data_IF_406486149019
#
_entry.id   IF_406486149019
#
_cell.length_a   1.000
_cell.length_b   1.000
_cell.length_c   1.000
_cell.angle_alpha   90.00
_cell.angle_beta   90.00
_cell.angle_gamma   90.00
#
_symmetry.space_group_name_H-M   'P 1'
#
loop_
_entity.id
_entity.type
_entity.pdbx_description
1 polymer ?
#
# COMPACT_ATOMS: atom_id res chain seq x y z
N UNK A 1 25.70 20.72 -25.28
CA UNK A 1 24.26 20.05 -24.42
C UNK A 1 24.96 18.55 -23.27
N UNK A 2 24.53 18.94 -22.24
CA UNK A 2 24.94 18.07 -20.76
C UNK A 2 23.99 17.04 -20.53
N UNK A 3 23.98 16.40 -20.82
CA UNK A 3 22.52 15.23 -20.59
C UNK A 3 22.29 14.75 -19.03
N UNK A 4 20.82 15.02 -18.90
CA UNK A 4 20.41 14.68 -17.62
C UNK A 4 20.97 13.68 -16.65
N UNK A 5 21.70 12.99 -17.29
CA UNK A 5 22.66 12.12 -16.43
C UNK A 5 23.52 12.68 -15.40
N UNK A 6 24.11 14.04 -16.11
CA UNK A 6 25.37 14.21 -15.08
C UNK A 6 25.20 15.12 -14.04
N UNK A 7 23.59 15.59 -14.03
CA UNK A 7 22.85 16.35 -13.10
C UNK A 7 22.87 15.73 -11.75
N UNK A 8 22.67 14.74 -11.65
CA UNK A 8 22.75 13.64 -10.57
C UNK A 8 23.87 13.08 -9.56
N UNK A 9 24.95 13.17 -10.39
CA UNK A 9 26.38 13.01 -9.33
C UNK A 9 26.55 13.82 -8.96
N UNK A 10 26.25 15.25 -8.73
CA UNK A 10 27.22 16.46 -8.26
C UNK A 10 26.05 16.64 -6.94
N UNK A 11 24.87 16.09 -6.61
CA UNK A 11 23.88 16.98 -5.74
C UNK A 11 24.01 16.22 -4.20
N UNK A 12 24.51 15.15 -4.37
CA UNK A 12 24.66 14.39 -3.38
C UNK A 12 26.04 13.32 -3.19
N UNK A 13 27.10 14.04 -2.09
CA UNK A 13 27.64 13.76 -1.80
C UNK A 13 28.11 11.76 -1.37
N UNK A 14 27.46 10.99 -2.03
CA UNK A 14 27.29 9.39 -1.46
C UNK A 14 27.66 8.99 -2.50
N UNK A 15 29.32 8.62 -2.26
CA UNK A 15 29.72 7.31 -2.83
C UNK A 15 28.82 6.12 -3.37
N UNK A 16 28.38 5.82 -4.31
CA UNK A 16 27.61 4.65 -4.81
C UNK A 16 28.65 3.67 -4.71
N UNK A 17 28.89 3.16 -3.77
CA UNK A 17 29.61 1.86 -3.32
C UNK A 17 29.32 0.81 -4.53
N UNK A 18 30.13 0.48 -5.18
CA UNK A 18 30.35 -1.30 -6.48
C UNK A 18 28.55 -1.30 -6.10
N UNK A 19 27.57 -0.97 -6.91
CA UNK A 19 26.04 -1.77 -7.08
C UNK A 19 26.80 -3.24 -6.98
N UNK A 20 26.62 -3.93 -6.42
CA UNK A 20 26.19 -5.68 -6.29
C UNK A 20 25.08 -6.03 -7.50
N UNK A 21 25.54 -6.74 -8.29
CA UNK A 21 25.30 -6.95 -9.52
C UNK A 21 23.35 -7.67 -9.16
N UNK A 22 22.46 -6.93 -9.60
CA UNK A 22 21.04 -7.56 -9.67
C UNK A 22 20.65 -8.60 -9.91
N UNK A 23 21.79 -9.95 -9.30
CA UNK A 23 21.34 -11.25 -9.01
C UNK A 23 20.76 -11.40 -8.05
N UNK A 24 19.68 -11.57 -7.68
CA UNK A 24 18.44 -11.74 -6.57
C UNK A 24 16.77 -11.17 -6.76
N UNK A 25 16.53 -10.77 -7.89
CA UNK A 25 15.08 -10.08 -8.04
C UNK A 25 14.49 -11.73 -7.66
N UNK A 26 14.58 -12.68 -7.07
CA UNK A 26 13.90 -13.86 -6.96
C UNK A 26 14.49 -14.24 -5.52
N UNK A 27 14.83 -13.28 -4.42
CA UNK A 27 14.99 -14.06 -3.09
C UNK A 27 14.03 -14.73 -2.54
N UNK A 28 14.03 -16.24 -2.02
CA UNK A 28 13.13 -16.78 -1.46
C UNK A 28 12.94 -16.27 -0.16
N UNK A 29 11.89 -16.15 0.60
CA UNK A 29 11.52 -15.85 1.82
C UNK A 29 12.69 -17.02 3.04
N UNK A 30 13.67 -15.89 3.52
CA UNK A 30 14.23 -17.19 4.54
C UNK A 30 12.93 -17.35 6.24
N UNK A 31 13.74 -17.71 6.98
CA UNK A 31 13.48 -18.01 8.29
C UNK A 31 12.91 -16.82 9.15
N UNK A 32 14.16 -16.04 8.36
CA UNK A 32 14.53 -14.83 9.33
C UNK A 32 13.51 -13.80 8.58
N UNK A 33 13.30 -13.17 7.33
CA UNK A 33 12.17 -13.01 7.23
C UNK A 33 10.59 -12.67 7.78
N UNK A 34 10.43 -14.21 7.60
CA UNK A 34 8.81 -14.43 8.50
C UNK A 34 9.20 -14.41 9.69
N UNK A 35 10.35 -14.49 10.79
CA UNK A 35 10.55 -13.81 11.99
C UNK A 35 10.58 -12.42 11.93
N UNK A 36 11.06 -11.42 11.16
CA UNK A 36 10.94 -10.48 11.24
C UNK A 36 9.47 -9.44 10.92
N UNK A 37 8.32 -10.61 10.02
CA UNK A 37 7.33 -10.00 9.31
C UNK A 37 6.59 -10.38 10.95
N UNK A 38 6.85 -11.29 11.60
CA UNK A 38 6.17 -11.61 12.80
C UNK A 38 6.24 -10.82 13.86
N UNK A 39 7.54 -10.28 13.90
CA UNK A 39 7.55 -9.14 14.83
C UNK A 39 7.47 -7.70 14.48
N UNK A 40 7.02 -7.36 13.33
CA UNK A 40 6.97 -6.25 13.20
C UNK A 40 4.80 -6.53 13.22
N UNK A 41 4.45 -7.80 13.11
CA UNK A 41 2.79 -7.71 12.93
C UNK A 41 2.51 -7.47 14.45
N UNK A 42 3.00 -8.24 15.29
CA UNK A 42 3.23 -8.09 16.77
C UNK A 42 3.29 -6.44 17.39
N UNK A 43 4.09 -5.92 17.07
CA UNK A 43 4.36 -4.52 17.23
C UNK A 43 3.19 -3.30 17.01
N UNK A 44 2.58 -3.86 16.24
CA UNK A 44 1.79 -2.49 15.48
C UNK A 44 0.03 -3.25 15.81
N UNK A 45 -0.04 -4.66 16.25
CA UNK A 45 -1.25 -5.57 16.81
C UNK A 45 -1.48 -5.58 18.47
N UNK A 46 -0.52 -5.48 19.08
CA UNK A 46 -0.23 -5.89 20.89
C UNK A 46 -1.36 -4.81 20.95
N UNK A 47 -0.93 -3.57 20.89
CA UNK A 47 -1.89 -3.28 21.91
C UNK A 47 -3.45 -2.76 21.51
N UNK A 48 -4.01 -3.96 20.76
CA UNK A 48 -5.03 -4.18 20.54
C UNK A 48 -5.91 -5.93 20.66
N UNK A 49 -4.58 -6.18 21.61
CA UNK A 49 -5.00 -7.46 22.44
C UNK A 49 -4.77 -8.65 21.37
N UNK A 50 -3.93 -8.73 20.11
CA UNK A 50 -3.60 -9.52 19.25
C UNK A 50 -2.02 -9.83 18.44
N UNK A 51 -2.14 -11.16 18.52
CA UNK A 51 -0.59 -11.85 18.91
C UNK A 51 -0.47 -12.46 17.20
N UNK A 52 0.70 -12.30 16.40
CA UNK A 52 0.72 -13.15 15.24
C UNK A 52 1.35 -14.46 15.25
N UNK A 53 1.41 -15.19 15.01
CA UNK A 53 2.04 -16.59 15.02
C UNK A 53 2.25 -16.87 13.47
N UNK A 54 3.30 -17.81 12.86
CA UNK A 54 3.63 -18.43 12.01
C UNK A 54 3.93 -19.75 12.18
N UNK A 55 3.01 -20.73 11.44
CA UNK A 55 3.75 -22.20 11.93
C UNK A 55 5.14 -22.72 10.84
N UNK A 56 5.70 -23.56 11.28
CA UNK A 56 6.66 -23.79 10.62
C UNK A 56 6.98 -23.92 9.41
N UNK A 57 6.34 -24.37 8.45
CA UNK A 57 5.62 -24.69 6.97
C UNK A 57 5.26 -23.35 6.14
N UNK A 58 4.64 -22.09 7.07
CA UNK A 58 4.32 -21.31 6.47
C UNK A 58 5.37 -20.23 5.60
N UNK A 59 7.01 -20.29 5.58
CA UNK A 59 7.80 -20.70 4.79
C UNK A 59 7.56 -21.25 3.45
N UNK A 60 7.31 -22.32 3.35
CA UNK A 60 7.78 -23.34 2.29
C UNK A 60 6.55 -22.74 1.49
N UNK A 61 5.14 -22.22 2.02
CA UNK A 61 4.21 -21.75 1.51
C UNK A 61 3.99 -20.41 0.66
N UNK A 62 5.04 -19.50 1.81
CA UNK A 62 5.44 -17.98 1.09
C UNK A 62 6.55 -18.35 -0.40
N UNK A 63 7.34 -19.17 -0.42
CA UNK A 63 8.25 -19.87 -1.55
C UNK A 63 7.74 -20.44 -2.58
N UNK A 64 5.70 -21.03 -2.79
CA UNK A 64 5.37 -21.92 -3.80
C UNK A 64 5.55 -20.91 -4.78
N UNK A 65 5.65 -21.61 -5.80
CA UNK A 65 5.90 -21.26 -6.94
C UNK A 65 4.22 -20.81 -7.71
N UNK A 66 3.21 -21.48 -6.98
CA UNK A 66 2.01 -21.28 -7.15
C UNK A 66 1.49 -20.08 -7.05
N UNK A 67 2.14 -19.07 -6.07
CA UNK A 67 1.92 -18.03 -5.72
C UNK A 67 2.63 -17.00 -7.10
N UNK A 68 1.57 -16.68 -8.10
CA UNK A 68 1.82 -16.01 -9.25
C UNK A 68 1.22 -14.87 -9.03
N UNK A 69 1.43 -13.38 -9.43
CA UNK A 69 2.86 -13.20 -8.69
C UNK A 69 3.49 -13.58 -7.61
N UNK A 70 4.67 -14.04 -7.17
CA UNK A 70 5.42 -13.99 -5.87
C UNK A 70 5.02 -12.81 -5.14
N UNK A 71 4.47 -13.18 -3.53
CA UNK A 71 4.39 -12.41 -2.58
C UNK A 71 5.65 -11.83 -1.93
N UNK A 72 5.62 -10.45 -1.84
CA UNK A 72 6.54 -10.18 -1.10
C UNK A 72 6.51 -9.55 0.66
N UNK A 73 7.58 -9.12 0.91
CA UNK A 73 7.48 -8.33 2.38
C UNK A 73 6.67 -7.75 2.49
N UNK A 74 6.72 -6.70 1.47
CA UNK A 74 6.19 -5.55 2.09
C UNK A 74 4.84 -5.79 1.32
N UNK A 75 3.99 -6.39 0.91
CA UNK A 75 2.71 -6.87 0.89
C UNK A 75 2.05 -7.30 2.22
N UNK A 76 2.89 -8.47 2.92
CA UNK A 76 2.55 -8.72 4.21
C UNK A 76 2.49 -7.97 5.11
N UNK A 77 3.15 -7.07 5.00
CA UNK A 77 3.44 -5.58 6.62
C UNK A 77 2.00 -5.17 6.12
N UNK A 78 1.72 -4.57 4.66
CA UNK A 78 0.89 -3.77 3.96
C UNK A 78 -0.34 -4.66 4.82
N UNK A 79 -0.55 -5.95 4.52
CA UNK A 79 -1.50 -6.81 4.77
C UNK A 79 -2.18 -6.53 6.01
N UNK A 80 -0.92 -6.56 6.96
CA UNK A 80 -0.85 -6.22 8.44
C UNK A 80 -1.37 -4.98 8.89
N UNK A 81 -1.24 -4.08 8.34
CA UNK A 81 -1.49 -2.66 8.56
C UNK A 81 -2.95 -2.25 8.09
N UNK A 82 -3.34 -3.20 7.54
CA UNK A 82 -5.45 -3.06 7.35
C UNK A 82 -6.03 -3.65 7.75
N UNK A 83 -5.57 -4.79 8.76
CA UNK A 83 -5.77 -5.35 10.07
C UNK A 83 -5.61 -4.24 11.14
N UNK A 84 -4.50 -3.27 11.32
CA UNK A 84 -4.12 -2.48 12.48
C UNK A 84 -5.23 -1.16 12.00
N UNK A 85 -5.68 -1.12 11.02
CA UNK A 85 -6.74 0.22 10.30
C UNK A 85 -7.25 0.22 11.28
N UNK A 86 -8.30 -1.14 11.41
CA UNK A 86 -9.67 -1.25 11.98
C UNK A 86 -9.39 -1.90 12.89
N UNK A 87 -8.37 -1.42 13.81
CA UNK A 87 -7.96 -1.80 15.27
C UNK A 87 -8.02 -3.30 15.61
N UNK A 88 -8.16 -4.05 14.63
CA UNK A 88 -8.63 -5.53 14.64
C UNK A 88 -10.00 -5.77 14.85
N UNK A 89 -11.05 -5.19 14.96
CA UNK A 89 -12.11 -5.77 15.17
C UNK A 89 -12.99 -6.60 14.19
N UNK A 90 -12.61 -6.70 13.49
CA UNK A 90 -12.86 -7.95 12.67
C UNK A 90 -12.36 -9.63 12.97
N UNK A 91 -10.66 -9.71 13.90
CA UNK A 91 -10.88 -10.58 13.93
C UNK A 91 -11.45 -10.70 15.59
N UNK A 92 -11.64 -10.10 16.80
CA UNK A 92 -11.85 -9.51 17.92
C UNK A 92 -13.39 -9.49 17.99
N UNK A 93 -14.28 -10.23 16.85
CA UNK A 93 -15.91 -9.90 16.29
C UNK A 93 -16.41 -11.03 18.02
N UNK A 94 -17.20 -10.24 19.07
CA UNK A 94 -17.46 -11.40 19.71
C UNK A 94 -18.80 -12.50 19.13
N UNK A 95 -19.29 -12.57 18.10
CA UNK A 95 -20.23 -13.21 17.54
C UNK A 95 -19.01 -14.64 16.91
N UNK A 96 -17.87 -14.45 17.25
CA UNK A 96 -16.96 -15.35 16.38
C UNK A 96 -16.39 -16.48 18.33
N UNK A 97 -16.87 -15.81 18.94
CA UNK A 97 -16.19 -16.48 20.47
C UNK A 97 -17.07 -15.89 21.52
N UNK A 98 -17.29 -17.34 22.24
CA UNK A 98 -17.93 -17.86 22.79
C UNK A 98 -17.70 -17.45 24.61
N UNK A 99 -16.86 -18.05 24.88
CA UNK A 99 -15.96 -18.57 25.95
C UNK A 99 -14.33 -18.15 25.78
N UNK A 100 -13.33 -18.08 27.05
CA UNK A 100 -12.22 -18.01 26.81
C UNK A 100 -11.99 -19.51 26.56
N UNK A 101 -10.78 -19.46 26.06
CA UNK A 101 -10.11 -21.06 25.27
C UNK A 101 -10.85 -21.36 23.79
N UNK A 102 -12.22 -20.33 23.38
CA UNK A 102 -12.76 -20.96 22.32
C UNK A 102 -11.92 -20.48 20.96
N UNK A 103 -11.40 -21.55 20.06
CA UNK A 103 -10.56 -21.12 18.54
C UNK A 103 -11.88 -21.29 17.44
N UNK A 104 -11.62 -20.50 16.32
CA UNK A 104 -12.20 -20.99 15.25
C UNK A 104 -11.46 -20.96 13.97
N UNK A 105 -10.88 -21.48 12.91
CA UNK A 105 -10.84 -21.59 11.88
C UNK A 105 -11.50 -20.18 10.74
N UNK A 106 -10.25 -19.83 10.20
CA UNK A 106 -11.26 -18.65 9.43
C UNK A 106 -9.60 -18.74 8.42
N UNK A 107 -10.31 -17.60 7.57
CA UNK A 107 -9.05 -17.42 6.23
C UNK A 107 -8.87 -15.75 6.69
N UNK A 108 -8.24 -14.91 6.53
CA UNK A 108 -7.86 -13.96 6.36
C UNK A 108 -7.65 -13.46 5.11
N UNK A 109 -8.15 -12.30 4.18
CA UNK A 109 -8.24 -12.18 2.73
C UNK A 109 -7.67 -11.01 2.60
N UNK A 110 -6.77 -10.10 1.69
CA UNK A 110 -7.09 -9.36 1.12
C UNK A 110 -7.27 -9.19 -0.21
N UNK A 111 -8.16 -8.63 -0.20
CA UNK A 111 -8.79 -8.70 -1.75
C UNK A 111 -7.77 -7.76 -2.78
N UNK A 112 -7.28 -6.68 -2.20
CA UNK A 112 -6.53 -6.23 -2.98
C UNK A 112 -5.44 -6.69 -3.68
N UNK A 113 -4.33 -7.56 -3.13
CA UNK A 113 -3.78 -8.60 -3.35
C UNK A 113 -3.89 -9.88 -3.70
N UNK A 114 -5.20 -10.41 -3.54
CA UNK A 114 -5.72 -11.89 -3.49
C UNK A 114 -5.01 -12.61 -2.87
N UNK A 115 -4.12 -12.05 -1.59
CA UNK A 115 -3.94 -12.85 -0.58
C UNK A 115 -4.87 -13.82 0.37
N UNK A 116 -4.65 -14.81 0.85
CA UNK A 116 -5.12 -16.09 1.73
C UNK A 116 -4.31 -15.82 2.30
N UNK A 117 -4.92 -15.75 3.65
CA UNK A 117 -4.08 -16.42 4.99
C UNK A 117 -5.12 -17.57 5.71
N UNK A 118 -5.00 -18.66 5.70
CA UNK A 118 -6.02 -19.65 6.60
C UNK A 118 -5.16 -19.71 7.83
N UNK A 119 -5.80 -19.72 8.67
CA UNK A 119 -5.46 -19.06 10.47
C UNK A 119 -6.38 -19.91 11.37
N UNK A 120 -5.92 -19.97 12.27
CA UNK A 120 -6.41 -20.46 13.67
C UNK A 120 -6.45 -19.05 14.77
N UNK A 121 -7.99 -18.64 14.92
CA UNK A 121 -7.73 -17.76 15.92
C UNK A 121 -8.31 -18.32 17.06
N UNK A 122 -7.31 -18.35 18.69
CA UNK A 122 -7.77 -18.77 19.47
C UNK A 122 -8.05 -17.15 20.76
N UNK A 123 -8.90 -17.28 21.20
CA UNK A 123 -9.42 -16.39 22.05
C UNK A 123 -9.13 -16.76 23.66
N UNK A 124 -7.91 -16.09 24.21
CA UNK A 124 -8.22 -16.51 25.72
C UNK A 124 -7.47 -15.51 26.56
N UNK A 125 -8.22 -14.87 27.73
CA UNK A 125 -8.63 -14.08 28.39
C UNK A 125 -8.18 -12.90 27.57
N UNK A 126 -9.37 -12.15 26.91
CA UNK A 126 -9.34 -10.84 26.26
C UNK A 126 -7.76 -11.39 25.09
N UNK A 127 -7.00 -11.98 25.06
CA UNK A 127 -5.83 -11.81 23.87
C UNK A 127 -6.58 -12.75 22.76
N UNK A 128 -6.03 -12.28 21.84
CA UNK A 128 -6.42 -12.95 20.25
C UNK A 128 -4.90 -13.42 19.95
N UNK A 129 -4.73 -14.90 19.73
CA UNK A 129 -3.72 -15.37 19.14
C UNK A 129 -3.76 -15.78 17.81
N UNK A 130 -3.07 -15.50 16.74
CA UNK A 130 -3.74 -15.40 15.41
C UNK A 130 -2.50 -16.47 14.74
N UNK A 131 -2.66 -17.66 14.53
CA UNK A 131 -1.35 -18.61 14.34
C UNK A 131 -1.79 -18.99 12.78
N UNK A 132 -1.17 -18.40 11.86
CA UNK A 132 -1.37 -18.51 10.54
C UNK A 132 -0.88 -19.83 10.11
N UNK A 133 -1.46 -20.71 9.24
CA UNK A 133 -0.58 -21.90 8.75
C UNK A 133 -0.21 -22.18 7.41
N UNK A 134 -0.69 -21.10 6.72
CA UNK A 134 -0.10 -21.23 4.95
C UNK A 134 -1.00 -20.16 4.47
N UNK A 135 -0.48 -19.71 3.84
CA UNK A 135 -0.84 -18.53 2.86
C UNK A 135 -0.61 -18.97 1.29
N UNK A 136 -1.29 -18.12 0.03
CA UNK A 136 -1.80 -18.88 -1.15
C UNK A 136 -2.12 -17.33 -1.69
N UNK A 137 -1.60 -16.81 -2.75
CA UNK A 137 -2.50 -15.96 -3.54
C UNK A 137 -3.40 -16.52 -4.73
N UNK A 138 -4.25 -16.06 -4.45
CA UNK A 138 -5.87 -17.21 -5.02
C UNK A 138 -6.97 -15.83 -5.22
N UNK A 139 -7.71 -15.42 -6.22
CA UNK A 139 -8.71 -14.60 -6.66
C UNK A 139 -10.07 -15.09 -5.89
N UNK A 140 -10.32 -16.43 -6.34
CA UNK A 140 -11.31 -17.19 -6.32
C UNK A 140 -11.56 -18.43 -5.35
N UNK A 141 -10.33 -17.73 -4.35
CA UNK A 141 -10.52 -18.81 -3.04
C UNK A 141 -12.03 -19.69 -2.91
N UNK A 142 -11.73 -20.71 -2.56
CA UNK A 142 -13.16 -21.31 -1.98
C UNK A 142 -12.97 -21.83 -0.38
N UNK A 143 -13.68 -21.95 0.39
CA UNK A 143 -13.36 -22.65 1.54
C UNK A 143 -14.38 -22.97 2.19
N UNK A 144 -15.00 -23.83 3.08
CA UNK A 144 -16.60 -23.56 3.61
C UNK A 144 -15.59 -22.83 5.25
N UNK A 145 -14.41 -21.94 5.59
CA UNK A 145 -14.35 -21.33 6.70
C UNK A 145 -14.56 -20.22 6.24
N UNK A 146 -14.87 -19.81 7.80
CA UNK A 146 -14.95 -17.95 7.60
C UNK A 146 -14.07 -17.04 7.06
N UNK A 147 -14.74 -16.51 6.11
CA UNK A 147 -13.61 -15.02 5.61
C UNK A 147 -13.67 -14.05 5.89
N UNK A 148 -12.63 -13.88 5.99
CA UNK A 148 -12.37 -11.92 7.07
C UNK A 148 -11.55 -11.52 5.91
N UNK A 149 -12.33 -10.40 5.44
CA UNK A 149 -11.77 -9.59 4.68
C UNK A 149 -11.06 -8.18 4.76
N UNK A 150 -10.06 -8.09 4.01
CA UNK A 150 -9.56 -6.89 4.68
C UNK A 150 -9.11 -6.10 2.67
N UNK A 151 -9.79 -5.08 2.80
CA UNK A 151 -9.43 -3.89 1.86
C UNK A 151 -8.74 -2.26 1.99
N UNK A 152 -8.24 -2.05 0.86
CA UNK A 152 -7.81 -0.48 1.41
C UNK A 152 -9.04 0.25 1.36
N UNK A 153 -8.87 1.29 1.82
CA UNK A 153 -10.33 2.29 2.70
C UNK A 153 -10.66 2.49 0.99
N UNK A 154 -11.38 2.18 0.56
CA UNK A 154 -11.71 3.24 -1.24
C UNK A 154 -11.91 4.74 -0.31
N UNK A 155 -12.09 5.72 -1.29
CA UNK A 155 -12.23 7.11 -1.18
C UNK A 155 -13.34 6.76 -1.39
N UNK A 156 -14.73 6.95 -1.11
CA UNK A 156 -16.17 6.97 -1.60
C UNK A 156 -16.32 8.09 -2.66
N UNK A 157 -16.43 7.57 -3.90
CA UNK A 157 -16.56 8.50 -4.59
C UNK A 157 -17.79 8.78 -4.52
N UNK A 158 -17.85 10.24 -4.74
CA UNK A 158 -19.37 10.93 -4.59
C UNK A 158 -19.94 10.91 -5.90
N UNK A 159 -20.65 10.08 -6.09
CA UNK A 159 -21.39 10.04 -7.48
C UNK A 159 -23.05 10.73 -7.67
N UNK A 160 -22.55 11.47 -9.26
CA UNK A 160 -23.67 12.79 -9.30
C UNK A 160 -23.19 14.08 -8.82
N UNK A 161 -21.87 14.51 -8.71
CA UNK A 161 -20.95 15.90 -8.42
C UNK A 161 -20.90 16.03 -9.53
N UNK A 162 -20.56 17.03 -9.84
CA UNK A 162 -19.91 18.35 -11.18
C UNK A 162 -18.67 18.31 -10.95
N UNK A 163 -17.53 17.59 -11.69
CA UNK A 163 -16.23 17.57 -11.81
C UNK A 163 -16.17 18.90 -11.27
N UNK A 164 -14.56 18.94 -10.41
CA UNK A 164 -14.14 20.24 -10.20
C UNK A 164 -14.76 21.07 -8.50
N UNK A 165 -15.65 19.85 -8.30
CA UNK A 165 -16.76 20.79 -6.93
C UNK A 165 -16.18 20.09 -5.75
N UNK A 166 -16.20 20.77 -4.53
CA UNK A 166 -15.47 20.40 -3.79
C UNK A 166 -16.28 18.95 -2.72
N UNK A 167 -17.47 18.60 -3.57
CA UNK A 167 -18.07 17.40 -3.00
C UNK A 167 -18.04 16.62 -3.90
N UNK A 168 -16.61 16.16 -5.02
CA UNK A 168 -16.41 15.87 -5.92
C UNK A 168 -14.90 14.56 -5.88
N UNK A 169 -15.19 13.82 -5.12
CA UNK A 169 -14.11 12.80 -4.77
C UNK A 169 -13.18 12.24 -6.08
N UNK A 170 -12.21 12.59 -6.81
CA UNK A 170 -11.14 12.42 -8.06
C UNK A 170 -10.69 11.91 -6.94
N UNK A 171 -10.09 10.84 -8.05
CA UNK A 171 -8.59 10.14 -7.83
C UNK A 171 -7.58 10.81 -7.28
N UNK A 172 -7.39 11.76 -7.51
CA UNK A 172 -6.37 13.18 -7.12
C UNK A 172 -7.10 14.45 -6.50
N UNK A 173 -8.38 14.02 -5.58
CA UNK A 173 -8.48 15.40 -4.81
C UNK A 173 -7.50 15.12 -3.50
N UNK A 174 -7.01 16.46 -3.53
CA UNK A 174 -6.20 16.49 -1.74
C UNK A 174 -7.39 16.81 -1.15
N UNK A 175 -7.54 15.64 0.02
CA UNK A 175 -8.54 16.34 1.42
C UNK A 175 -8.13 17.46 2.14
N UNK A 176 -7.15 17.90 2.03
CA UNK A 176 -6.46 18.57 3.03
C UNK A 176 -5.73 19.99 1.70
N UNK A 177 -6.91 20.70 1.23
CA UNK A 177 -6.64 21.54 -0.06
C UNK A 177 -5.31 22.86 0.31
N UNK A 178 -5.39 23.30 1.74
CA UNK A 178 -4.65 24.32 2.45
C UNK A 178 -3.19 24.15 1.92
N UNK A 179 -2.94 22.87 1.42
CA UNK A 179 -1.33 22.56 1.01
C UNK A 179 -1.07 22.53 -0.56
N UNK A 180 -2.33 22.76 -1.07
CA UNK A 180 -2.10 22.08 -2.67
C UNK A 180 -1.88 23.88 -3.40
N UNK A 181 -1.46 23.73 -4.43
CA UNK A 181 -1.27 24.55 -5.64
C UNK A 181 -2.61 24.75 -6.30
N UNK A 182 -3.64 25.52 -6.36
CA UNK A 182 -4.80 25.01 -7.00
C UNK A 182 -4.94 26.11 -8.42
N UNK A 183 -5.62 25.58 -9.06
CA UNK A 183 -6.24 26.17 -10.28
C UNK A 183 -5.00 25.68 -11.70
N UNK A 184 -4.40 24.98 -11.43
CA UNK A 184 -3.12 24.43 -12.61
C UNK A 184 -4.58 23.65 -13.83
N UNK A 185 -3.98 24.09 -15.08
CA UNK A 185 -4.43 23.85 -15.93
C UNK A 185 -3.37 23.48 -16.73
N UNK A 186 -3.62 22.44 -17.61
CA UNK A 186 -2.88 22.42 -18.92
C UNK A 186 -4.08 22.16 -20.55
N UNK A 187 -4.85 22.77 -20.50
CA UNK A 187 -6.14 22.06 -21.65
C UNK A 187 -5.41 22.68 -22.80
N UNK A 188 -4.56 23.99 -23.09
CA UNK A 188 -4.12 24.61 -24.27
C UNK A 188 -2.46 24.67 -23.45
N UNK A 189 -1.59 25.22 -24.62
CA UNK A 189 -0.41 25.55 -24.03
C UNK A 189 0.12 26.92 -23.43
N UNK A 190 -0.63 27.54 -23.67
CA UNK A 190 -0.84 28.66 -23.04
C UNK A 190 -1.56 28.66 -21.13
N UNK A 191 -2.21 27.51 -21.10
CA UNK A 191 -3.04 27.37 -20.15
C UNK A 191 -1.78 26.36 -19.11
N UNK A 192 -0.99 25.89 -20.05
CA UNK A 192 0.09 25.38 -19.06
C UNK A 192 1.28 26.42 -18.66
N UNK A 193 1.57 26.70 -19.72
CA UNK A 193 2.67 28.21 -19.16
C UNK A 193 1.96 28.96 -18.13
N UNK A 194 0.72 29.49 -17.81
CA UNK A 194 -0.11 29.94 -16.80
C UNK A 194 0.74 29.19 -15.58
N UNK A 195 0.29 28.02 -15.64
CA UNK A 195 0.00 27.14 -14.33
C UNK A 195 1.43 27.17 -14.02
N UNK A 196 2.60 26.37 -14.95
CA UNK A 196 4.19 26.86 -14.47
C UNK A 196 4.38 27.91 -13.62
N UNK A 197 4.36 29.37 -14.22
CA UNK A 197 4.62 30.61 -13.64
C UNK A 197 3.68 30.32 -12.39
N UNK A 198 2.11 30.22 -12.28
CA UNK A 198 1.43 29.63 -11.04
C UNK A 198 2.57 28.92 -9.57
N UNK A 199 2.88 27.89 -10.44
CA UNK A 199 3.95 27.11 -9.40
C UNK A 199 4.79 27.96 -8.90
N UNK A 200 5.67 28.60 -9.98
CA UNK A 200 6.69 29.67 -9.70
C UNK A 200 6.88 30.46 -8.54
N UNK A 201 5.74 31.14 -8.81
CA UNK A 201 4.95 31.97 -8.27
C UNK A 201 4.65 32.00 -6.81
N UNK A 202 4.49 30.42 -6.35
CA UNK A 202 3.70 30.20 -5.38
C UNK A 202 4.46 29.92 -3.75
N UNK A 203 4.29 30.50 -2.87
CA UNK A 203 5.15 30.51 -1.65
C UNK A 203 5.61 29.21 -1.10
N UNK A 204 5.11 28.03 -2.04
CA UNK A 204 5.29 26.67 -1.33
C UNK A 204 6.96 26.46 -1.46
N UNK A 205 7.31 25.06 -0.73
CA UNK A 205 9.04 24.85 -0.77
C UNK A 205 8.75 24.09 -2.43
N UNK A 206 10.16 24.50 -1.95
CA UNK A 206 10.77 23.55 -4.08
C UNK A 206 10.47 22.41 -4.60
N UNK A 207 10.23 21.74 -3.81
CA UNK A 207 10.16 19.86 -3.80
C UNK A 207 8.97 20.10 -3.58
N UNK A 208 7.92 20.90 -3.50
CA UNK A 208 6.29 20.90 -3.68
C UNK A 208 6.34 21.49 -5.40
N UNK A 209 6.83 22.17 -5.19
CA UNK A 209 7.04 22.87 -6.88
C UNK A 209 7.07 21.77 -7.62
N UNK A 210 8.20 21.29 -7.36
CA UNK A 210 8.80 20.45 -8.68
C UNK A 210 7.80 19.10 -8.59
N UNK A 211 7.02 18.48 -7.42
CA UNK A 211 6.16 17.84 -7.27
C UNK A 211 4.89 17.93 -8.38
N UNK A 212 4.36 19.13 -7.90
CA UNK A 212 2.96 19.72 -8.71
C UNK A 212 3.69 19.90 -10.13
N UNK A 213 4.66 20.54 -10.72
CA UNK A 213 5.00 20.35 -12.13
C UNK A 213 5.28 18.66 -12.73
N UNK A 214 5.92 17.88 -11.91
CA UNK A 214 5.69 16.46 -12.10
C UNK A 214 4.53 16.01 -12.71
N UNK A 215 3.55 16.30 -11.78
CA UNK A 215 2.61 15.40 -11.68
C UNK A 215 1.12 16.31 -12.82
N UNK A 216 1.74 17.19 -13.31
CA UNK A 216 1.37 18.21 -14.12
C UNK A 216 1.83 17.48 -15.34
N UNK A 217 3.01 17.30 -15.91
CA UNK A 217 3.37 17.06 -17.28
C UNK A 217 3.41 15.77 -17.25
N UNK A 218 3.09 14.35 -16.39
CA UNK A 218 2.68 13.37 -16.64
C UNK A 218 1.34 13.08 -17.20
N UNK A 219 0.41 13.97 -16.45
CA UNK A 219 -1.11 14.08 -16.80
C UNK A 219 -1.30 14.75 -17.96
N UNK A 220 -0.38 15.34 -18.71
CA UNK A 220 -0.55 15.80 -19.74
C UNK A 220 -0.17 15.26 -20.66
N UNK A 221 0.87 14.15 -20.35
CA UNK A 221 1.34 13.18 -21.15
C UNK A 221 0.42 12.09 -21.59
N UNK A 222 -0.57 11.34 -20.32
CA UNK A 222 -1.28 10.42 -20.35
C UNK A 222 -3.05 10.80 -21.19
N UNK A 223 -2.87 12.10 -21.27
CA UNK A 223 -3.76 12.39 -22.20
C UNK A 223 -3.66 13.45 -23.66
N UNK A 224 -2.22 12.34 -24.10
CA UNK A 224 -1.72 12.42 -25.04
C UNK A 224 -1.38 14.33 -25.65
N UNK A 225 -1.53 15.05 -24.75
CA UNK A 225 -1.34 16.75 -25.03
C UNK A 225 0.12 16.81 -24.72
N UNK A 226 1.03 16.19 -25.91
CA UNK A 226 2.69 16.41 -25.81
C UNK A 226 3.28 17.60 -25.67
N UNK A 227 2.35 18.88 -26.45
CA UNK A 227 3.24 20.19 -26.58
C UNK A 227 2.65 21.17 -24.68
N UNK A 228 1.84 20.51 -23.93
CA UNK A 228 1.65 21.03 -23.08
C UNK A 228 2.36 20.23 -21.93
N UNK A 229 2.61 19.06 -22.22
CA UNK A 229 3.45 18.51 -21.30
C UNK A 229 5.43 18.65 -21.37
N UNK A 230 5.52 19.54 -22.44
CA UNK A 230 6.90 20.25 -22.72
C UNK A 230 7.13 21.30 -22.12
N UNK A 231 6.12 22.09 -21.71
CA UNK A 231 5.95 23.54 -21.06
C UNK A 231 6.97 23.33 -19.82
#
# INVERSE_FOLDING_TARGET
>A
MKTFLTFHENAYGYSFGAMKPVADLHAKFSQKDVNDIEKFADRILKKYGIDIEFTRHFVDRLNDPRNNPEIKVAELQRFFKKIQRVKGTKIKNPRNFINSGSEIQAVLKDIDSNLNLPVVIKYDDEKFTVTNKTIMRKKDFKTSNKIITYEAPRIPRKKGQPAGSDKHSDLYTDENPKGTIHGLKFATVADAEKSVKKIEGSGKKHAHKIQAAIAMEQRAKEMGKTAEAAV
#
